data_IF_699536993078
#
_entry.id   IF_699536993078
#
_cell.length_a   1.000
_cell.length_b   1.000
_cell.length_c   1.000
_cell.angle_alpha   90.00
_cell.angle_beta   90.00
_cell.angle_gamma   90.00
#
_symmetry.space_group_name_H-M   'P 1'
#
loop_
_entity.id
_entity.type
_entity.pdbx_description
1 polymer ?
#
# COMPACT_ATOMS: atom_id res chain seq x y z
N UNK A 1 7.76 -5.96 24.36
CA UNK A 1 8.86 -5.51 23.51
C UNK A 1 8.13 -5.88 22.24
N UNK A 2 7.57 -5.30 21.52
CA UNK A 2 6.99 -5.63 19.97
C UNK A 2 8.22 -5.84 19.02
N UNK A 3 9.32 -6.70 19.04
CA UNK A 3 10.07 -7.72 18.04
C UNK A 3 8.89 -8.01 17.06
N UNK A 4 9.20 -7.61 15.53
CA UNK A 4 9.22 -7.65 14.33
C UNK A 4 7.87 -7.24 13.88
N UNK A 5 7.23 -5.78 13.52
CA UNK A 5 6.74 -5.35 12.58
C UNK A 5 7.30 -4.28 11.79
N UNK A 6 7.50 -5.36 10.66
CA UNK A 6 7.61 -4.87 9.30
C UNK A 6 6.72 -4.54 7.94
N UNK A 7 7.06 -3.96 7.53
CA UNK A 7 6.22 -3.48 6.18
C UNK A 7 7.19 -3.69 4.61
N UNK A 8 5.68 -3.85 4.11
CA UNK A 8 6.60 -4.18 2.98
C UNK A 8 6.06 -2.80 1.92
N UNK A 9 7.24 -2.42 1.74
CA UNK A 9 6.69 -1.17 0.91
C UNK A 9 7.28 -1.58 -0.96
N UNK A 10 6.44 -0.89 -1.46
CA UNK A 10 6.62 -0.65 -2.95
C UNK A 10 7.27 0.36 -3.63
N UNK A 11 8.10 0.84 -4.11
CA UNK A 11 8.25 1.29 -4.87
C UNK A 11 8.86 1.29 -6.51
N UNK A 12 8.35 2.59 -7.40
CA UNK A 12 8.41 2.66 -8.47
C UNK A 12 9.92 3.43 -8.60
N UNK A 13 10.86 3.23 -9.45
CA UNK A 13 12.26 3.52 -9.33
C UNK A 13 12.85 3.32 -10.78
N UNK A 14 12.91 4.38 -11.13
CA UNK A 14 13.49 4.71 -13.04
C UNK A 14 15.17 4.16 -12.88
N UNK A 15 14.83 2.86 -13.55
CA UNK A 15 16.34 2.22 -13.65
C UNK A 15 16.73 1.48 -14.97
N UNK A 16 17.47 1.49 -15.41
CA UNK A 16 17.68 1.20 -16.66
C UNK A 16 19.15 0.56 -17.59
N UNK A 17 19.54 0.05 -15.65
CA UNK A 17 21.09 -0.82 -16.19
C UNK A 17 20.93 -1.69 -14.99
N UNK A 18 21.99 -2.53 -14.96
CA UNK A 18 22.03 -3.74 -14.26
C UNK A 18 23.33 -3.31 -12.66
N UNK A 19 23.61 -2.70 -13.35
CA UNK A 19 24.55 -1.45 -12.02
C UNK A 19 23.97 -0.31 -11.44
N UNK A 20 22.26 -0.34 -11.90
CA UNK A 20 21.36 0.65 -11.11
C UNK A 20 21.11 -0.19 -10.14
N UNK A 21 20.59 -1.56 -10.29
CA UNK A 21 19.74 -2.38 -10.00
C UNK A 21 21.15 -2.69 -8.23
N UNK A 22 21.98 -2.98 -8.72
CA UNK A 22 23.32 -3.18 -7.81
C UNK A 22 23.40 -1.86 -6.82
N UNK A 23 23.43 -1.09 -7.40
CA UNK A 23 23.38 0.48 -6.28
C UNK A 23 22.55 0.52 -5.64
N UNK A 24 21.30 0.48 -5.81
CA UNK A 24 20.27 0.35 -5.29
C UNK A 24 19.98 -0.61 -4.16
N UNK A 25 20.11 -2.02 -4.48
CA UNK A 25 19.94 -2.98 -3.51
C UNK A 25 21.27 -3.13 -2.49
N UNK A 26 22.88 -2.80 -2.89
CA UNK A 26 23.32 -2.40 -1.97
C UNK A 26 23.28 -1.30 -1.31
N UNK A 27 22.71 0.03 -1.33
CA UNK A 27 22.02 1.01 -0.12
C UNK A 27 21.47 0.38 0.88
N UNK A 28 20.11 -0.02 0.12
CA UNK A 28 19.25 -0.79 0.98
C UNK A 28 19.43 -1.71 1.83
N UNK A 29 20.03 -3.09 1.36
CA UNK A 29 20.75 -4.09 2.03
C UNK A 29 21.79 -3.91 3.29
N UNK A 30 22.82 -2.63 3.43
CA UNK A 30 23.34 -2.15 4.65
C UNK A 30 22.71 -1.33 5.55
N UNK A 31 21.40 -0.88 5.42
CA UNK A 31 20.87 -0.65 6.41
C UNK A 31 20.33 -1.21 7.35
N UNK A 32 20.16 -1.74 8.87
CA UNK A 32 20.16 -2.69 9.30
C UNK A 32 18.56 -2.89 9.75
N UNK A 33 17.74 -1.49 9.25
CA UNK A 33 16.28 -1.49 9.38
C UNK A 33 15.62 -2.58 8.00
N UNK A 34 16.67 -2.82 7.71
CA UNK A 34 16.12 -3.21 6.32
C UNK A 34 16.17 -5.00 6.13
N UNK A 35 15.35 -5.42 6.00
CA UNK A 35 14.97 -7.37 6.21
C UNK A 35 15.00 -7.89 4.78
N UNK A 36 14.11 -7.53 3.79
CA UNK A 36 14.52 -8.22 2.62
C UNK A 36 14.48 -7.23 1.58
N UNK A 37 15.05 -7.48 0.63
CA UNK A 37 14.57 -6.35 -1.13
C UNK A 37 14.74 -7.41 -2.29
N UNK A 38 14.22 -6.74 -2.66
CA UNK A 38 13.61 -7.18 -4.37
C UNK A 38 13.40 -6.59 -5.16
N UNK A 39 13.93 -6.27 -6.35
CA UNK A 39 14.06 -6.07 -7.63
C UNK A 39 13.68 -6.23 -8.93
N UNK A 40 12.78 -5.35 -9.56
CA UNK A 40 12.61 -6.42 -10.25
C UNK A 40 12.78 -4.88 -11.63
N UNK A 41 13.44 -5.18 -12.74
CA UNK A 41 14.42 -4.56 -13.35
C UNK A 41 13.11 -4.30 -15.16
N UNK A 42 12.47 -5.46 -15.30
CA UNK A 42 11.73 -5.26 -16.38
C UNK A 42 10.41 -4.29 -16.03
N UNK A 43 9.66 -4.43 -14.53
CA UNK A 43 8.78 -3.53 -14.07
C UNK A 43 9.57 -1.86 -13.10
N UNK A 44 10.34 -1.84 -13.50
CA UNK A 44 11.08 -0.39 -12.89
C UNK A 44 10.63 -0.39 -11.25
N UNK A 45 10.55 -2.10 -10.57
CA UNK A 45 9.31 -1.85 -9.65
C UNK A 45 10.62 -2.24 -8.54
N UNK A 46 10.64 -1.64 -6.55
CA UNK A 46 11.50 -2.38 -5.67
C UNK A 46 10.39 -2.56 -4.79
N UNK A 47 10.28 -3.87 -4.44
CA UNK A 47 10.13 -4.11 -3.05
C UNK A 47 10.73 -4.32 -2.20
N UNK A 48 10.64 -3.47 -0.83
CA UNK A 48 11.45 -3.45 0.52
C UNK A 48 10.42 -4.16 1.16
N UNK A 49 11.19 -5.12 2.34
CA UNK A 49 10.78 -5.59 3.94
C UNK A 49 11.97 -4.66 4.92
N UNK A 50 11.11 -3.34 5.72
CA UNK A 50 11.70 -2.93 6.61
C UNK A 50 11.15 -2.55 7.77
N UNK A 51 11.59 -2.19 9.16
CA UNK A 51 11.07 -1.72 9.93
C UNK A 51 10.96 -0.48 9.75
N UNK A 52 11.76 0.84 8.79
CA UNK A 52 11.53 1.72 8.67
C UNK A 52 10.73 2.58 8.15
N UNK A 53 10.20 3.88 8.20
CA UNK A 53 9.60 4.27 7.48
C UNK A 53 9.44 4.55 6.04
N UNK A 54 8.09 4.70 5.03
CA UNK A 54 8.32 4.99 3.99
C UNK A 54 9.34 5.93 2.91
N UNK A 55 9.32 7.41 4.01
CA UNK A 55 10.43 8.34 3.67
C UNK A 55 11.68 8.14 4.04
N UNK A 56 11.71 7.08 4.62
CA UNK A 56 13.46 7.13 5.18
C UNK A 56 13.52 6.02 3.58
N UNK A 57 13.16 4.86 3.67
CA UNK A 57 13.60 4.09 2.19
C UNK A 57 13.62 4.84 0.89
N UNK A 58 12.81 6.23 0.64
CA UNK A 58 12.78 6.52 -0.43
C UNK A 58 13.75 7.79 -0.28
N UNK A 59 14.48 8.19 0.43
CA UNK A 59 15.35 9.27 0.74
C UNK A 59 16.95 8.24 0.46
N UNK A 60 17.01 6.74 1.38
CA UNK A 60 17.95 6.04 0.80
C UNK A 60 17.82 5.59 -0.79
N UNK A 61 16.70 5.32 -1.71
CA UNK A 61 17.07 5.17 -2.65
C UNK A 61 17.48 6.55 -3.35
N UNK A 62 16.81 7.58 -3.34
CA UNK A 62 17.14 8.75 -3.97
C UNK A 62 18.57 9.18 -3.57
N UNK A 63 19.25 9.20 -3.07
CA UNK A 63 20.57 9.05 -2.39
C UNK A 63 21.44 8.39 -3.51
N UNK A 64 21.22 7.30 -4.18
CA UNK A 64 21.46 6.68 -5.63
C UNK A 64 21.69 7.73 -6.77
N UNK A 65 21.18 8.69 -6.68
CA UNK A 65 20.66 9.62 -7.59
C UNK A 65 19.31 9.18 -8.55
N UNK A 66 18.30 8.30 -8.24
CA UNK A 66 17.23 7.65 -8.92
C UNK A 66 16.41 8.22 -8.12
N UNK A 67 14.80 8.58 -9.23
CA UNK A 67 13.63 8.81 -8.33
C UNK A 67 12.83 7.81 -7.91
N UNK A 68 12.36 7.78 -6.67
CA UNK A 68 11.82 6.51 -6.24
C UNK A 68 10.35 7.40 -5.59
N UNK A 69 9.04 6.75 -6.06
CA UNK A 69 7.89 7.27 -6.04
C UNK A 69 6.87 5.57 -5.22
N UNK A 70 6.55 6.08 -3.93
CA UNK A 70 5.73 5.20 -3.02
C UNK A 70 4.53 4.71 -4.23
N UNK A 71 4.12 3.26 -4.54
CA UNK A 71 3.20 2.49 -5.49
C UNK A 71 2.51 2.12 -4.08
N UNK A 72 2.84 1.69 -3.11
CA UNK A 72 2.00 0.68 -2.00
C UNK A 72 2.68 0.39 -0.94
N UNK A 73 2.05 0.37 0.56
CA UNK A 73 2.41 0.19 1.45
C UNK A 73 1.57 -1.16 1.99
N UNK A 74 1.82 -2.59 2.08
CA UNK A 74 1.55 -3.85 2.85
C UNK A 74 1.97 -3.62 4.21
N UNK A 75 0.89 -3.41 5.14
CA UNK A 75 1.40 -4.07 6.57
C UNK A 75 1.35 -5.31 6.43
N UNK A 76 2.39 -6.53 7.31
CA UNK A 76 1.57 -7.54 8.08
C UNK A 76 0.31 -7.56 8.53
N UNK A 77 -0.74 -6.66 8.27
CA UNK A 77 -2.75 -6.88 8.53
C UNK A 77 -1.92 -8.36 7.86
N UNK A 78 -2.34 -9.40 8.78
CA UNK A 78 -2.85 -10.57 8.21
C UNK A 78 -4.69 -10.22 9.13
N UNK A 79 -5.22 -9.35 7.92
CA UNK A 79 -6.40 -8.74 8.45
C UNK A 79 -7.57 -10.15 8.71
N UNK A 80 -7.09 -10.55 9.82
CA UNK A 80 -8.05 -10.57 11.22
C UNK A 80 -8.98 -9.55 11.66
N UNK A 81 -9.59 -9.16 10.04
CA UNK A 81 -10.56 -8.44 10.60
C UNK A 81 -11.55 -9.45 10.66
N UNK A 82 -11.94 -9.45 11.43
CA UNK A 82 -13.05 -10.67 11.93
C UNK A 82 -14.61 -10.67 10.82
N UNK A 83 -14.77 -11.49 10.24
CA UNK A 83 -16.04 -11.80 9.44
C UNK A 83 -16.96 -10.52 9.85
N UNK A 84 -17.57 -10.60 11.17
CA UNK A 84 -18.16 -9.62 11.69
C UNK A 84 -18.04 -8.14 10.73
N UNK A 85 -16.80 -7.97 11.15
CA UNK A 85 -16.51 -6.27 10.77
C UNK A 85 -16.62 -6.02 9.48
N UNK A 86 -16.28 -7.56 8.43
CA UNK A 86 -16.72 -7.22 7.07
C UNK A 86 -17.53 -7.33 6.62
N UNK A 87 -19.38 -8.13 7.15
CA UNK A 87 -20.41 -8.15 7.35
C UNK A 87 -21.05 -6.82 7.55
N UNK A 88 -20.38 -5.89 8.73
CA UNK A 88 -21.38 -4.63 9.28
C UNK A 88 -20.75 -3.59 7.79
N UNK A 89 -19.99 -4.00 7.33
CA UNK A 89 -19.46 -3.11 6.30
C UNK A 89 -20.66 -3.07 4.84
N UNK A 90 -20.95 -4.31 4.63
CA UNK A 90 -21.76 -5.19 4.04
C UNK A 90 -23.15 -4.42 3.93
N UNK A 91 -23.70 -4.73 5.22
CA UNK A 91 -25.04 -3.89 6.13
C UNK A 91 -25.20 -2.63 5.94
N UNK A 92 -24.09 -1.76 5.99
CA UNK A 92 -24.38 -0.50 6.34
C UNK A 92 -24.39 -0.30 4.96
N UNK A 93 -23.78 -0.61 3.50
CA UNK A 93 -24.05 -0.25 2.04
C UNK A 93 -25.44 -0.54 1.75
N UNK A 94 -25.85 -1.86 2.27
CA UNK A 94 -27.11 -2.23 1.61
C UNK A 94 -27.97 -1.24 2.23
N UNK A 95 -27.68 -0.73 3.37
CA UNK A 95 -28.96 -0.05 4.30
C UNK A 95 -29.00 1.07 3.54
N UNK A 96 -27.85 1.85 3.22
CA UNK A 96 -27.86 3.04 2.36
C UNK A 96 -28.35 2.96 1.27
N UNK A 97 -28.43 1.83 0.48
CA UNK A 97 -28.99 1.78 -0.42
C UNK A 97 -29.86 1.65 -0.66
N UNK A 98 -30.64 0.68 0.01
CA UNK A 98 -32.43 0.57 0.28
C UNK A 98 -33.05 1.88 1.02
N UNK A 99 -32.46 2.59 1.52
CA UNK A 99 -32.76 3.83 2.38
C UNK A 99 -32.85 4.68 1.27
N UNK A 100 -32.13 5.08 0.41
CA UNK A 100 -31.81 6.06 -1.39
C UNK A 100 -33.12 5.69 -2.00
N UNK A 101 -33.59 3.94 -1.91
CA UNK A 101 -33.98 3.54 -2.84
C UNK A 101 -35.63 4.00 -2.45
N UNK A 102 -36.07 3.96 -0.59
CA UNK A 102 -37.40 4.02 -0.25
C UNK A 102 -37.10 5.84 -0.42
N UNK A 103 -36.22 6.19 -0.13
CA UNK A 103 -36.24 7.66 -0.70
C UNK A 103 -36.48 8.52 -1.66
N UNK A 104 -36.02 7.99 -3.25
CA UNK A 104 -36.51 7.85 -4.56
C UNK A 104 -37.75 7.89 -4.71
N UNK A 105 -38.69 6.63 -4.09
CA UNK A 105 -39.67 6.15 -4.12
C UNK A 105 -40.94 7.43 -3.37
N UNK A 106 -40.37 7.80 -2.60
CA UNK A 106 -41.08 9.14 -1.72
C UNK A 106 -40.88 10.11 -1.87
N UNK A 107 -39.80 10.38 -2.96
CA UNK A 107 -39.98 11.40 -3.88
C UNK A 107 -40.80 11.14 -5.23
N UNK A 108 -41.07 10.33 -6.07
CA UNK A 108 -41.55 9.95 -6.78
C UNK A 108 -43.37 10.23 -6.58
N UNK A 109 -43.39 9.87 -5.85
CA UNK A 109 -44.95 9.86 -5.30
C UNK A 109 -45.43 12.01 -4.36
N UNK A 110 -44.50 12.34 -4.27
CA UNK A 110 -44.79 13.86 -4.48
C UNK A 110 -44.81 14.60 -5.53
N UNK A 111 -44.74 13.61 -6.60
CA UNK A 111 -44.62 14.80 -7.68
C UNK A 111 -46.05 14.00 -8.76
N UNK A 112 -46.53 13.75 -8.06
CA UNK A 112 -47.93 13.20 -9.12
C UNK A 112 -49.64 13.76 -8.09
N UNK A 113 -49.07 14.92 -7.10
CA UNK A 113 -50.36 15.35 -6.51
C UNK A 113 -49.77 16.76 -6.85
#
# INVERSE_FOLDING_TARGET
MDTNRTAKLEFAVQMSCDSCVNAVKGVLERDPGVQSVHVDLAKEQVLVETALTSLQVQSLIESTGRRAVLKGMGGSETGETSDAVKMLFIINFYLFHILKLIYLCSFASNFIY
#
